data_IF_970020848515
#
_entry.id   IF_970020848515
#
_cell.length_a   1.000
_cell.length_b   1.000
_cell.length_c   1.000
_cell.angle_alpha   90.00
_cell.angle_beta   90.00
_cell.angle_gamma   90.00
#
_symmetry.space_group_name_H-M   'P 1'
#
loop_
_entity.id
_entity.type
_entity.pdbx_description
1 polymer ?
#
# COMPACT_ATOMS: atom_id res chain seq x y z
N UNK A 1 -7.80 19.32 -14.42
CA UNK A 1 -7.02 18.80 -16.13
C UNK A 1 -6.62 20.05 -16.72
N UNK A 2 -5.15 19.77 -16.68
CA UNK A 2 -4.22 20.95 -17.42
C UNK A 2 -4.28 21.08 -18.69
N UNK A 3 -4.61 21.65 -19.72
CA UNK A 3 -4.84 21.65 -21.24
C UNK A 3 -3.42 22.15 -21.80
N UNK A 4 -2.57 21.93 -22.44
CA UNK A 4 -1.25 22.08 -23.15
C UNK A 4 -0.70 22.78 -22.39
N UNK A 5 -0.46 22.32 -21.18
CA UNK A 5 0.81 22.89 -19.98
C UNK A 5 0.87 22.00 -19.08
N UNK A 6 1.72 21.59 -19.01
CA UNK A 6 2.10 20.31 -17.85
C UNK A 6 1.65 20.67 -16.05
N UNK A 7 1.67 19.70 -15.30
CA UNK A 7 0.62 20.40 -13.60
C UNK A 7 1.51 20.86 -13.36
N UNK A 8 1.23 22.30 -12.78
CA UNK A 8 1.72 22.64 -12.06
C UNK A 8 2.36 22.86 -10.71
N UNK A 9 3.92 23.32 -10.15
CA UNK A 9 4.10 22.99 -9.58
C UNK A 9 3.59 23.00 -8.53
N UNK A 10 3.43 22.03 -7.12
CA UNK A 10 2.65 22.27 -5.78
C UNK A 10 3.02 23.03 -4.62
N UNK A 11 2.66 24.11 -3.80
CA UNK A 11 3.31 25.16 -3.30
C UNK A 11 3.30 24.97 -1.95
N UNK A 12 3.64 23.46 -1.49
CA UNK A 12 3.97 22.47 -0.76
C UNK A 12 3.93 20.94 -0.87
N UNK A 13 4.81 20.38 0.17
CA UNK A 13 4.43 18.85 -0.04
C UNK A 13 3.73 18.65 1.66
N UNK A 14 2.95 18.20 1.45
CA UNK A 14 2.38 17.47 2.35
C UNK A 14 2.87 16.57 3.53
N UNK A 15 3.40 15.60 2.64
CA UNK A 15 3.93 14.24 3.50
C UNK A 15 5.98 14.20 3.13
N UNK A 16 6.71 14.93 4.17
CA UNK A 16 7.86 15.34 4.13
C UNK A 16 8.52 13.88 4.32
N UNK A 17 8.28 12.83 4.29
CA UNK A 17 9.34 11.39 4.17
C UNK A 17 9.13 10.86 3.09
N UNK A 18 9.80 10.41 2.67
CA UNK A 18 10.54 9.38 2.09
C UNK A 18 9.81 8.10 1.92
N UNK A 19 8.71 7.53 0.89
CA UNK A 19 8.05 6.85 0.98
C UNK A 19 8.90 5.22 0.73
N UNK A 20 8.83 4.41 1.61
CA UNK A 20 9.52 3.01 1.62
C UNK A 20 9.55 2.39 0.28
N UNK A 21 10.22 2.10 -0.42
CA UNK A 21 10.09 0.79 -1.65
C UNK A 21 11.06 -0.67 -1.31
N UNK A 22 10.97 -0.90 0.21
CA UNK A 22 11.67 -2.35 0.59
C UNK A 22 11.18 -1.93 2.15
N UNK A 23 11.26 -2.64 2.62
CA UNK A 23 11.41 -3.61 3.97
C UNK A 23 12.60 -3.40 4.28
N UNK A 24 12.28 -2.27 5.81
CA UNK A 24 13.68 -2.14 6.22
C UNK A 24 14.02 -2.68 7.79
N UNK A 25 14.69 -3.58 7.91
CA UNK A 25 15.15 -4.93 8.77
C UNK A 25 13.98 -6.09 9.10
N UNK A 26 14.18 -6.87 10.26
CA UNK A 26 13.21 -7.82 10.54
C UNK A 26 11.88 -7.24 10.85
N UNK A 27 10.71 -7.01 10.26
CA UNK A 27 9.31 -6.92 10.34
C UNK A 27 8.59 -8.28 11.02
N UNK A 28 7.70 -7.93 11.68
CA UNK A 28 7.11 -8.99 12.59
C UNK A 28 6.08 -9.66 11.31
N UNK A 29 5.81 -10.81 11.37
CA UNK A 29 5.25 -11.56 10.62
C UNK A 29 3.45 -10.90 10.93
N UNK A 30 2.76 -10.50 10.33
CA UNK A 30 1.73 -9.75 10.25
C UNK A 30 0.28 -10.98 10.26
N UNK A 31 -0.77 -11.05 11.55
CA UNK A 31 -1.64 -12.37 11.21
C UNK A 31 -2.34 -12.01 10.56
N UNK A 32 -3.50 -12.84 10.78
CA UNK A 32 -4.92 -12.68 10.04
C UNK A 32 -5.76 -11.55 10.52
N UNK A 33 -7.10 -11.58 9.90
CA UNK A 33 -8.05 -10.99 9.81
C UNK A 33 -9.26 -11.37 10.20
N UNK A 34 -10.00 -11.64 11.42
CA UNK A 34 -11.09 -12.82 11.59
C UNK A 34 -12.38 -12.04 10.65
N UNK A 35 -13.10 -12.85 9.83
CA UNK A 35 -14.18 -12.57 9.38
C UNK A 35 -15.51 -12.36 10.01
N UNK A 36 -16.36 -11.09 9.84
CA UNK A 36 -17.12 -10.45 10.69
C UNK A 36 -18.37 -10.25 9.67
N UNK A 37 -19.24 -11.63 9.76
CA UNK A 37 -19.74 -11.21 8.45
C UNK A 37 -19.92 -10.59 7.44
N UNK A 38 -19.39 -11.61 6.08
CA UNK A 38 -19.06 -10.65 4.82
C UNK A 38 -17.94 -9.76 4.82
N UNK A 39 -16.91 -9.60 6.42
CA UNK A 39 -15.78 -8.44 5.95
C UNK A 39 -14.89 -9.00 5.17
N UNK A 40 -14.50 -10.05 4.47
CA UNK A 40 -13.62 -10.44 3.72
C UNK A 40 -12.92 -9.51 2.74
N UNK A 41 -13.89 -8.69 1.80
CA UNK A 41 -13.73 -7.25 0.88
C UNK A 41 -12.68 -6.54 1.85
N UNK A 42 -13.09 -6.30 3.12
CA UNK A 42 -12.14 -5.56 4.01
C UNK A 42 -10.98 -6.05 4.37
N UNK A 43 -10.95 -7.05 4.67
CA UNK A 43 -9.86 -8.18 5.22
C UNK A 43 -8.58 -8.24 4.04
N UNK A 44 -9.66 -8.48 3.12
CA UNK A 44 -8.63 -8.97 2.02
C UNK A 44 -7.44 -7.49 1.39
N UNK A 45 -8.25 -6.82 1.02
CA UNK A 45 -7.85 -5.25 1.01
C UNK A 45 -6.58 -4.91 2.29
N UNK A 46 -7.76 -4.43 3.13
CA UNK A 46 -6.24 -4.16 4.23
C UNK A 46 -5.01 -5.10 4.29
N UNK A 47 -5.52 -6.28 4.02
CA UNK A 47 -4.19 -7.34 4.04
C UNK A 47 -3.13 -6.56 2.65
N UNK A 48 -3.22 -6.57 1.31
CA UNK A 48 -3.47 -6.16 0.26
C UNK A 48 -1.94 -4.96 0.89
N UNK A 49 -2.77 -3.89 1.19
CA UNK A 49 -2.06 -2.17 2.17
C UNK A 49 -0.90 -2.28 3.03
N UNK A 50 -1.36 -3.72 3.89
CA UNK A 50 -0.47 -3.91 5.43
C UNK A 50 0.54 -4.36 4.51
N UNK A 51 0.82 -4.90 3.22
CA UNK A 51 2.10 -5.62 2.42
C UNK A 51 2.93 -4.58 1.83
N UNK A 52 2.33 -3.37 2.19
CA UNK A 52 3.07 -2.23 1.22
C UNK A 52 4.34 -1.47 2.19
N UNK A 53 5.57 -1.88 2.15
CA UNK A 53 6.62 -1.05 2.90
C UNK A 53 6.43 0.48 2.96
N UNK A 54 6.02 1.24 1.72
CA UNK A 54 5.34 2.84 2.50
C UNK A 54 3.92 3.08 3.09
N UNK A 55 3.35 1.98 2.87
CA UNK A 55 2.26 2.31 3.37
C UNK A 55 2.28 1.71 4.99
N UNK A 56 2.68 1.56 5.56
CA UNK A 56 3.07 0.52 6.79
C UNK A 56 3.99 1.58 7.36
N UNK A 57 5.44 2.17 6.61
CA UNK A 57 5.84 2.97 7.36
C UNK A 57 5.39 4.49 7.49
N UNK A 58 4.39 4.87 6.52
CA UNK A 58 3.67 6.15 6.57
C UNK A 58 2.72 6.02 8.00
N UNK A 59 1.93 4.85 8.16
CA UNK A 59 1.37 4.60 9.75
C UNK A 59 2.50 4.45 10.84
N UNK A 60 3.49 3.87 10.91
CA UNK A 60 4.44 3.99 11.31
C UNK A 60 5.07 5.27 12.23
N UNK A 61 5.22 6.06 11.33
CA UNK A 61 6.13 7.33 11.19
C UNK A 61 4.88 8.31 11.74
N UNK A 62 3.62 8.39 11.56
CA UNK A 62 2.74 9.50 11.94
C UNK A 62 2.30 9.62 13.24
N UNK A 63 3.69 9.77 13.84
CA UNK A 63 3.73 10.00 15.71
C UNK A 63 2.87 10.99 16.04
N UNK A 64 2.94 12.32 15.67
CA UNK A 64 2.46 13.47 15.92
C UNK A 64 0.80 13.29 15.84
N UNK A 65 0.49 12.84 15.00
CA UNK A 65 -1.03 12.56 14.78
C UNK A 65 -1.50 11.50 15.83
N UNK A 66 -0.90 10.63 15.94
CA UNK A 66 -1.16 9.73 16.96
C UNK A 66 -1.05 9.94 18.37
N UNK A 67 -0.72 10.54 18.78
CA UNK A 67 -0.24 11.56 20.32
C UNK A 67 -1.75 12.91 19.90
N UNK A 68 -1.74 13.28 19.41
CA UNK A 68 -2.47 14.82 19.14
C UNK A 68 -3.73 14.26 18.53
N UNK A 69 -4.55 13.70 18.12
CA UNK A 69 -6.10 13.22 17.40
C UNK A 69 -6.32 13.14 18.23
N UNK A 70 -7.62 13.75 18.04
CA UNK A 70 -9.02 14.72 19.09
C UNK A 70 -10.20 13.36 18.66
N UNK A 71 -10.17 12.72 17.71
CA UNK A 71 -11.21 11.95 17.16
C UNK A 71 -11.15 10.29 17.18
N UNK A 72 -9.85 9.81 17.39
CA UNK A 72 -8.97 8.54 17.68
C UNK A 72 -9.92 7.79 17.35
N UNK A 73 -11.09 6.84 17.17
CA UNK A 73 -12.19 6.17 17.66
C UNK A 73 -13.02 6.37 15.87
N UNK A 74 -13.20 8.01 15.56
CA UNK A 74 -13.50 8.09 14.67
C UNK A 74 -12.91 8.75 13.34
N UNK A 75 -11.38 8.23 13.76
CA UNK A 75 -10.08 8.44 13.02
C UNK A 75 -9.80 7.42 11.54
N UNK A 76 -9.95 7.21 10.32
CA UNK A 76 -9.31 6.47 9.54
C UNK A 76 -7.78 6.10 9.79
N UNK A 77 -7.17 6.89 10.02
CA UNK A 77 -5.46 7.05 9.97
C UNK A 77 -5.38 5.97 10.99
N UNK A 78 -5.88 6.37 12.70
CA UNK A 78 -5.50 5.90 13.96
C UNK A 78 -5.89 4.38 14.01
N UNK A 79 -6.80 4.12 13.15
CA UNK A 79 -7.46 2.90 13.16
C UNK A 79 -7.09 1.85 12.56
N UNK A 80 -6.34 2.03 11.44
CA UNK A 80 -5.14 1.67 10.19
C UNK A 80 -4.35 1.64 11.01
N UNK A 81 -3.72 2.32 11.98
CA UNK A 81 -1.96 1.86 12.92
C UNK A 81 -2.91 1.11 13.82
N UNK A 82 -4.04 1.25 14.46
CA UNK A 82 -4.10 -0.07 15.46
C UNK A 82 -4.30 -1.36 14.88
N UNK A 83 -4.81 -1.31 13.82
CA UNK A 83 -4.61 -2.71 13.11
C UNK A 83 -3.47 -2.99 12.57
N UNK A 84 -2.51 -2.10 12.25
CA UNK A 84 -1.41 -2.66 11.97
C UNK A 84 -0.49 -3.04 13.07
N UNK A 85 -0.33 -2.32 14.43
CA UNK A 85 -0.08 -2.66 15.40
C UNK A 85 -0.72 -4.45 16.17
N UNK A 86 -2.11 -4.32 15.70
CA UNK A 86 -2.74 -5.69 16.26
C UNK A 86 -2.22 -6.73 15.33
N UNK A 87 -2.04 -6.70 13.86
CA UNK A 87 -1.73 -7.67 13.21
C UNK A 87 -0.47 -7.81 13.66
N UNK A 88 0.79 -6.97 13.99
CA UNK A 88 2.07 -7.29 14.46
C UNK A 88 1.95 -8.19 15.67
N UNK A 89 1.08 -8.28 16.60
CA UNK A 89 1.34 -8.71 18.02
C UNK A 89 0.12 -10.20 18.19
N UNK A 90 -0.54 -10.48 16.97
CA UNK A 90 -1.76 -11.79 16.91
C UNK A 90 -1.06 -12.07 16.02
N UNK A 91 -1.83 -13.40 16.16
CA UNK A 91 -1.76 -14.88 14.90
C UNK A 91 -3.12 -13.91 13.96
N UNK A 92 -4.11 -13.49 14.64
CA UNK A 92 -5.30 -13.35 13.98
C UNK A 92 -5.88 -12.22 15.00
N UNK A 93 -6.84 -10.99 14.44
CA UNK A 93 -7.83 -10.24 14.96
C UNK A 93 -8.61 -10.09 14.43
N UNK A 94 -9.69 -9.50 15.40
CA UNK A 94 -11.16 -8.64 14.45
C UNK A 94 -10.91 -7.15 14.60
N UNK A 95 -11.26 -6.71 12.92
CA UNK A 95 -11.32 -5.47 12.61
C UNK A 95 -12.17 -4.76 13.61
N UNK A 96 -12.55 -4.67 14.29
CA UNK A 96 -13.77 -3.99 14.52
C UNK A 96 -13.80 -2.47 14.67
N UNK A 97 -12.64 -1.92 14.82
CA UNK A 97 -12.63 -0.58 14.90
C UNK A 97 -12.40 -0.19 13.38
N UNK A 98 -11.94 -0.44 12.16
CA UNK A 98 -12.17 -0.54 10.79
C UNK A 98 -14.05 -0.76 10.16
N UNK A 99 -14.35 -1.80 10.77
CA UNK A 99 -15.88 -2.25 10.16
C UNK A 99 -16.70 -0.99 11.35
N UNK A 100 -16.72 -0.67 12.22
CA UNK A 100 -16.96 0.66 12.36
C UNK A 100 -17.30 1.95 11.79
N UNK A 101 -16.35 1.97 11.15
CA UNK A 101 -15.77 3.03 9.94
C UNK A 101 -16.53 3.30 8.37
N UNK A 102 -16.94 1.78 8.22
CA UNK A 102 -17.05 2.07 7.04
C UNK A 102 -18.21 2.51 6.85
N UNK A 103 -19.69 3.34 7.39
CA UNK A 103 -20.45 4.13 7.30
C UNK A 103 -19.50 5.51 6.98
N UNK A 104 -18.18 5.94 7.49
CA UNK A 104 -17.53 6.52 7.26
C UNK A 104 -16.95 7.07 5.98
N UNK A 105 -16.48 5.98 5.20
CA UNK A 105 -15.68 5.52 3.94
C UNK A 105 -16.69 6.19 3.21
N UNK A 106 -17.77 5.27 2.90
CA UNK A 106 -19.09 5.25 2.03
C UNK A 106 -20.21 5.26 2.73
N UNK A 107 -21.20 5.86 2.52
CA UNK A 107 -22.82 6.02 2.64
C UNK A 107 -23.23 4.53 2.44
N UNK A 108 -22.58 3.68 1.31
CA UNK A 108 -23.22 2.89 0.83
C UNK A 108 -22.26 1.14 1.32
N UNK A 109 -21.67 1.93 2.09
CA UNK A 109 -20.77 0.30 2.90
C UNK A 109 -21.00 -0.30 4.06
N UNK A 110 -22.10 -0.97 4.25
CA UNK A 110 -22.83 -1.18 5.24
C UNK A 110 -22.12 -2.65 5.84
N UNK A 111 -21.98 -2.80 7.13
CA UNK A 111 -21.75 -4.10 7.79
C UNK A 111 -22.57 -5.14 7.14
N UNK A 112 -22.04 -6.43 7.53
CA UNK A 112 -22.80 -7.56 6.96
C UNK A 112 -23.32 -7.99 5.39
N UNK A 113 -22.94 -6.94 4.67
CA UNK A 113 -23.10 -6.71 3.61
C UNK A 113 -21.73 -7.11 2.52
N UNK A 114 -21.95 -7.81 1.57
CA UNK A 114 -20.29 -8.32 0.68
C UNK A 114 -20.54 -6.79 -0.34
N UNK A 115 -19.34 -6.64 -0.19
CA UNK A 115 -18.63 -5.27 -1.34
C UNK A 115 -18.19 -5.50 -1.86
N UNK A 116 -17.76 -4.66 -3.48
CA UNK A 116 -16.15 -4.82 -4.13
C UNK A 116 -14.77 -4.34 -3.17
N UNK A 117 -14.35 -4.93 -3.42
CA UNK A 117 -13.21 -4.50 -2.87
C UNK A 117 -12.03 -3.50 -3.13
N UNK A 118 -12.54 -3.07 -4.26
CA UNK A 118 -11.85 -1.98 -5.37
C UNK A 118 -12.42 -0.60 -4.85
N UNK A 119 -13.69 -0.70 -4.50
CA UNK A 119 -14.40 0.38 -4.31
C UNK A 119 -14.32 0.61 -3.09
N UNK A 120 -14.28 -0.55 -2.00
CA UNK A 120 -13.57 -0.14 -0.84
C UNK A 120 -12.36 0.38 -0.63
N UNK A 121 -10.92 0.06 -1.12
CA UNK A 121 -9.80 0.48 -1.39
C UNK A 121 -9.72 2.20 -1.74
N UNK A 122 -10.52 2.04 -2.57
CA UNK A 122 -10.61 3.63 -3.32
C UNK A 122 -11.36 4.44 -2.11
N UNK A 123 -12.44 4.52 -1.44
CA UNK A 123 -12.98 4.63 -0.27
C UNK A 123 -12.24 5.23 1.14
N UNK A 124 -11.34 4.21 1.10
CA UNK A 124 -10.47 3.93 2.37
C UNK A 124 -9.07 5.05 1.78
N UNK A 125 -8.50 4.99 0.67
CA UNK A 125 -7.54 5.61 0.49
C UNK A 125 -8.17 7.45 0.01
N UNK A 126 -8.95 7.54 -0.38
CA UNK A 126 -10.06 8.91 -0.29
C UNK A 126 -9.88 9.23 0.66
N UNK A 127 -10.91 8.82 2.04
CA UNK A 127 -10.70 9.40 3.22
C UNK A 127 -9.66 9.27 4.14
N UNK A 128 -8.78 8.61 4.19
CA UNK A 128 -7.61 8.79 4.66
C UNK A 128 -7.01 10.19 3.73
N UNK A 129 -6.98 10.38 2.44
CA UNK A 129 -6.25 11.54 2.05
C UNK A 129 -6.98 12.92 2.69
N UNK A 130 -8.23 12.97 2.61
CA UNK A 130 -9.26 13.67 3.11
C UNK A 130 -9.04 14.16 4.98
N UNK A 131 -8.40 13.24 5.60
CA UNK A 131 -8.12 13.38 6.93
C UNK A 131 -6.83 14.01 6.82
N UNK A 132 -5.79 13.50 5.80
CA UNK A 132 -4.57 14.51 5.58
C UNK A 132 -4.82 15.94 5.37
N UNK A 133 -5.42 16.37 4.46
CA UNK A 133 -5.83 17.86 4.19
C UNK A 133 -6.40 18.44 5.00
N UNK A 134 -7.58 17.83 5.50
CA UNK A 134 -7.74 18.22 6.60
C UNK A 134 -6.98 18.96 8.22
N UNK A 135 -5.68 18.33 8.14
CA UNK A 135 -4.98 18.67 9.10
C UNK A 135 -4.18 19.77 8.42
N UNK A 136 -4.10 20.16 7.56
CA UNK A 136 -3.69 21.09 7.05
C UNK A 136 -4.54 22.33 6.36
N UNK A 137 -5.14 22.45 6.97
CA UNK A 137 -6.70 23.51 7.24
C UNK A 137 -7.77 23.03 6.65
N UNK A 138 -7.60 22.36 5.95
CA UNK A 138 -8.43 21.65 4.83
C UNK A 138 -8.40 22.34 3.45
N UNK A 139 -9.14 21.55 2.69
CA UNK A 139 -9.43 22.06 1.12
C UNK A 139 -9.30 23.17 0.42
N UNK A 140 -9.99 24.03 1.21
CA UNK A 140 -9.36 25.79 0.83
C UNK A 140 -7.96 26.06 1.49
N UNK A 141 -7.29 25.72 1.81
CA UNK A 141 -6.44 25.96 2.49
C UNK A 141 -4.74 25.32 1.88
N UNK A 142 -5.13 24.49 0.88
CA UNK A 142 -4.05 23.45 0.05
C UNK A 142 -4.32 23.54 -1.37
N UNK A 143 -3.83 24.05 -2.16
CA UNK A 143 -4.02 24.20 -3.36
C UNK A 143 -3.91 22.67 -4.42
N UNK A 144 -4.55 22.35 -5.31
CA UNK A 144 -4.54 21.06 -6.09
C UNK A 144 -3.68 20.07 -5.64
N UNK A 145 -2.30 20.78 -6.44
CA UNK A 145 -1.08 19.74 -6.75
C UNK A 145 -0.61 19.66 -5.49
N UNK A 146 -0.56 19.94 -4.21
CA UNK A 146 -0.12 20.34 -3.22
C UNK A 146 -1.28 18.89 -2.61
N UNK A 147 -2.21 19.02 -2.45
CA UNK A 147 -3.14 18.00 -2.19
C UNK A 147 -2.75 16.59 -2.92
N UNK A 148 -1.87 16.56 -3.78
CA UNK A 148 -1.44 15.29 -4.72
C UNK A 148 -0.46 14.60 -3.84
N UNK A 149 0.31 15.17 -2.69
CA UNK A 149 1.60 15.39 -2.03
C UNK A 149 1.35 14.43 -0.75
N UNK A 150 0.06 14.26 -0.45
CA UNK A 150 -0.37 13.81 1.37
C UNK A 150 0.71 12.55 0.84
N UNK A 151 0.51 11.40 1.71
CA UNK A 151 1.08 10.42 1.88
C UNK A 151 0.63 9.14 0.58
N UNK A 152 -0.71 8.98 0.48
CA UNK A 152 -1.41 8.27 -0.39
C UNK A 152 -1.61 8.93 -1.76
N UNK A 153 -1.41 9.79 -1.78
CA UNK A 153 -0.53 10.69 -2.97
C UNK A 153 1.06 10.35 -3.60
N UNK A 154 1.85 10.13 -2.70
CA UNK A 154 2.89 9.48 -3.19
C UNK A 154 3.26 8.54 -2.82
N UNK A 155 2.92 7.65 -2.08
CA UNK A 155 2.29 6.37 -2.61
C UNK A 155 2.05 5.66 -3.63
N UNK A 156 0.64 6.19 -3.93
CA UNK A 156 -0.31 5.57 -5.21
C UNK A 156 -0.20 6.63 -6.38
N UNK A 157 -0.20 7.68 -6.33
CA UNK A 157 -0.38 8.69 -7.02
C UNK A 157 0.35 8.87 -7.98
N UNK A 158 -0.25 9.07 -9.31
CA UNK A 158 1.12 9.98 -10.45
C UNK A 158 -0.09 10.63 -11.40
N UNK A 159 1.02 10.69 -12.36
CA UNK A 159 -0.03 11.64 -13.48
C UNK A 159 -0.17 11.00 -14.87
N UNK A 160 -0.74 10.49 -15.20
CA UNK A 160 -1.13 10.32 -16.95
C UNK A 160 -1.24 11.82 -17.88
N UNK A 161 -1.41 11.15 -19.07
CA UNK A 161 -0.59 12.37 -20.22
C UNK A 161 -1.56 12.18 -21.20
N UNK A 162 -2.56 12.29 -21.50
CA UNK A 162 -3.35 12.32 -22.24
C UNK A 162 -3.28 12.97 -23.87
N UNK A 163 -3.24 12.56 -25.11
CA UNK A 163 -3.10 13.03 -26.25
C UNK A 163 -4.02 12.98 -26.99
N UNK A 164 -5.32 14.04 -27.00
CA UNK A 164 -6.04 14.08 -28.32
C UNK A 164 -5.55 14.62 -29.42
N UNK A 165 -5.92 13.99 -30.49
CA UNK A 165 -5.79 14.65 -31.69
C UNK A 165 -6.97 14.82 -32.63
N UNK A 166 -7.49 15.98 -32.97
CA UNK A 166 -8.42 16.07 -33.80
C UNK A 166 -8.55 16.03 -35.05
N UNK A 167 -9.66 14.82 -35.04
CA UNK A 167 -9.97 13.75 -36.47
C UNK A 167 -9.81 14.40 -37.77
N UNK A 168 -9.96 15.94 -37.98
CA UNK A 168 -9.92 16.96 -38.94
C UNK A 168 -8.60 17.54 -39.32
N UNK A 169 -8.23 18.22 -38.39
CA UNK A 169 -7.26 18.84 -38.58
C UNK A 169 -5.69 18.87 -38.00
N UNK A 170 -6.11 17.05 -37.29
CA UNK A 170 -4.76 16.74 -36.68
C UNK A 170 -3.87 17.42 -35.39
N UNK A 171 -4.80 18.54 -34.93
CA UNK A 171 -4.26 19.28 -34.25
C UNK A 171 -4.24 18.34 -33.07
N UNK A 172 -3.02 18.56 -31.92
CA UNK A 172 -2.90 17.91 -30.90
C UNK A 172 -3.38 18.35 -29.47
N UNK A 173 -4.21 18.03 -28.46
CA UNK A 173 -4.05 18.57 -27.23
C UNK A 173 -3.82 17.58 -26.36
N UNK A 174 -2.93 18.06 -25.16
CA UNK A 174 -2.13 17.54 -24.25
C UNK A 174 -3.29 17.62 -22.90
N UNK A 175 -3.81 16.56 -22.18
CA UNK A 175 -4.21 16.60 -20.80
C UNK A 175 -3.71 15.92 -20.10
N UNK A 176 -3.37 16.74 -18.99
CA UNK A 176 -2.73 15.74 -17.72
C UNK A 176 -3.41 15.70 -16.18
N UNK A 177 -4.14 14.44 -16.18
CA UNK A 177 -4.76 14.29 -14.74
C UNK A 177 -3.80 13.41 -13.51
N UNK A 178 -3.92 13.67 -12.16
CA UNK A 178 -3.73 13.01 -11.14
C UNK A 178 -4.83 11.40 -11.69
N UNK A 179 -4.37 10.08 -11.32
CA UNK A 179 -4.60 9.05 -11.00
C UNK A 179 -3.69 8.31 -9.67
N UNK A 180 -4.93 7.22 -9.35
CA UNK A 180 -4.02 6.79 -8.08
C UNK A 180 -4.08 4.77 -8.30
N UNK A 181 -4.81 4.55 -9.69
CA UNK A 181 -5.00 3.08 -10.05
C UNK A 181 -5.17 3.18 -11.57
N UNK A 182 -4.48 2.37 -12.17
CA UNK A 182 -4.63 1.99 -13.84
C UNK A 182 -5.63 0.65 -13.84
N UNK A 183 -6.74 0.80 -14.38
CA UNK A 183 -7.96 -0.23 -14.63
C UNK A 183 -7.07 -1.11 -16.05
N UNK A 184 -7.15 -1.88 -16.17
CA UNK A 184 -6.48 -2.98 -17.69
C UNK A 184 -8.07 -3.70 -17.94
N UNK A 185 -8.17 -3.68 -19.12
CA UNK A 185 -8.62 -5.07 -19.67
C UNK A 185 -8.32 -6.19 -19.82
N UNK A 186 -8.71 -7.22 -19.85
CA UNK A 186 -8.81 -8.66 -19.33
C UNK A 186 -7.64 -9.30 -20.71
N UNK A 187 -6.78 -9.50 -20.50
CA UNK A 187 -5.57 -10.53 -21.43
C UNK A 187 -5.10 -11.47 -21.13
N UNK A 188 -4.04 -11.84 -21.87
CA UNK A 188 -3.24 -13.32 -21.12
C UNK A 188 -2.36 -13.37 -20.16
N UNK A 189 -2.21 -11.81 -19.98
CA UNK A 189 -1.21 -11.36 -19.06
C UNK A 189 -1.48 -9.86 -17.97
N UNK A 190 -1.10 -9.98 -16.83
CA UNK A 190 -1.02 -8.15 -16.87
C UNK A 190 0.04 -7.83 -17.44
N UNK A 191 1.17 -7.70 -18.17
CA UNK A 191 1.68 -7.12 -19.02
C UNK A 191 1.70 -7.67 -20.34
N UNK A 192 0.97 -7.98 -20.71
CA UNK A 192 0.20 -7.75 -22.18
C UNK A 192 -0.87 -6.70 -22.33
N UNK A 193 -1.60 -6.98 -20.69
CA UNK A 193 -3.25 -5.74 -20.65
C UNK A 193 -2.30 -4.39 -20.80
N UNK A 194 -1.40 -4.00 -19.83
CA UNK A 194 -0.75 -2.70 -19.79
C UNK A 194 -0.01 -2.56 -21.01
N UNK A 195 0.51 -3.84 -21.86
CA UNK A 195 0.75 -2.79 -23.03
C UNK A 195 -0.55 -2.53 -24.18
N UNK A 196 -1.33 -3.31 -24.30
CA UNK A 196 -2.85 -3.08 -25.12
C UNK A 196 -3.20 -1.65 -24.49
N UNK A 197 -3.57 -1.73 -23.48
CA UNK A 197 -3.95 -0.36 -22.78
C UNK A 197 -3.28 1.00 -23.46
N UNK A 198 -1.49 1.25 -23.19
CA UNK A 198 -0.69 2.20 -23.52
C UNK A 198 -0.83 1.99 -24.96
N UNK A 199 -0.95 1.24 -25.63
CA UNK A 199 -1.13 1.33 -27.12
C UNK A 199 -2.41 1.77 -27.63
N UNK A 200 -3.49 2.03 -26.80
CA UNK A 200 -5.14 2.09 -27.32
C UNK A 200 -5.24 3.53 -27.63
N UNK A 201 -6.04 3.33 -29.24
CA UNK A 201 -6.21 4.75 -29.27
C UNK A 201 -8.23 4.68 -29.30
N UNK A 202 -8.37 5.83 -28.01
CA UNK A 202 -9.83 5.64 -27.74
C UNK A 202 -10.80 6.89 -28.63
N UNK A 203 -11.38 6.61 -29.55
CA UNK A 203 -12.38 7.44 -30.23
C UNK A 203 -13.11 8.99 -29.33
N UNK A 204 -13.00 9.55 -29.34
CA UNK A 204 -13.72 10.49 -28.23
C UNK A 204 -14.95 11.48 -29.31
N UNK A 205 -15.79 11.00 -28.60
CA UNK A 205 -17.04 12.01 -29.98
C UNK A 205 -17.24 13.30 -28.75
N UNK A 206 -17.83 13.90 -29.72
CA UNK A 206 -17.98 15.85 -28.92
C UNK A 206 -16.93 16.51 -28.54
N UNK A 207 -15.56 16.08 -29.22
CA UNK A 207 -14.28 16.51 -28.93
C UNK A 207 -14.27 17.99 -29.58
N UNK A 208 -13.85 19.05 -28.44
CA UNK A 208 -14.08 20.58 -28.90
C UNK A 208 -12.55 20.76 -29.63
N UNK A 209 -12.39 21.20 -30.61
CA UNK A 209 -11.14 21.36 -31.08
C UNK A 209 -10.87 22.75 -31.00
N UNK A 210 -9.28 23.03 -30.30
CA UNK A 210 -9.12 24.64 -30.14
C UNK A 210 -8.66 25.60 -31.47
N UNK A 211 -8.90 24.68 -32.83
CA UNK A 211 -8.98 25.61 -33.98
C UNK A 211 -10.66 25.64 -34.57
N UNK A 212 -11.75 25.37 -33.93
CA UNK A 212 -13.31 25.40 -33.92
C UNK A 212 -13.57 24.42 -35.10
N UNK A 213 -12.49 23.11 -35.50
CA UNK A 213 -13.37 22.54 -36.22
C UNK A 213 -14.88 22.64 -36.46
N UNK A 214 -15.42 21.50 -37.47
CA UNK A 214 -16.74 21.32 -37.15
C UNK A 214 -16.59 19.80 -37.07
N UNK A 215 -15.75 18.59 -37.07
CA UNK A 215 -15.94 17.78 -36.87
C UNK A 215 -15.54 17.40 -35.35
N UNK A 216 -16.27 17.10 -34.67
CA UNK A 216 -15.89 16.60 -33.28
C UNK A 216 -15.99 15.55 -32.58
N UNK A 217 -14.90 14.93 -33.78
CA UNK A 217 -13.91 14.16 -32.73
C UNK A 217 -12.94 13.90 -32.64
N UNK A 218 -12.35 13.34 -32.10
CA UNK A 218 -10.56 13.35 -31.68
C UNK A 218 -10.21 11.57 -31.28
N UNK A 219 -8.89 11.23 -31.47
CA UNK A 219 -8.10 10.09 -31.51
C UNK A 219 -7.42 10.58 -30.25
N UNK A 220 -7.34 9.46 -29.24
CA UNK A 220 -6.66 9.75 -28.11
C UNK A 220 -5.88 8.96 -27.71
N UNK A 221 -4.96 8.89 -26.87
CA UNK A 221 -3.82 7.87 -26.57
C UNK A 221 -3.29 8.51 -25.07
N UNK A 222 -2.91 7.63 -24.34
CA UNK A 222 -2.70 7.68 -22.46
C UNK A 222 -1.43 7.20 -22.36
N UNK A 223 -0.97 7.86 -22.00
CA UNK A 223 1.07 7.31 -21.52
C UNK A 223 0.88 7.98 -20.03
N UNK A 224 2.18 7.64 -19.43
CA UNK A 224 2.41 7.92 -17.54
C UNK A 224 3.15 9.09 -18.07
N UNK A 225 2.92 10.46 -17.39
CA UNK A 225 4.15 11.32 -17.16
C UNK A 225 4.99 11.08 -15.67
N UNK A 226 4.05 10.70 -14.74
CA UNK A 226 5.14 10.43 -14.11
C UNK A 226 4.39 8.25 -13.43
N UNK A 227 5.56 8.02 -13.10
CA UNK A 227 5.59 6.72 -12.53
C UNK A 227 4.85 6.95 -10.66
N UNK A 228 4.02 5.91 -10.32
CA UNK A 228 3.92 5.99 -8.79
C UNK A 228 4.84 5.21 -8.25
N UNK A 229 4.85 5.49 -6.60
CA UNK A 229 5.25 4.49 -5.96
C UNK A 229 5.18 2.72 -5.74
N UNK A 230 3.85 2.96 -5.41
CA UNK A 230 3.18 2.12 -6.23
C UNK A 230 2.22 1.99 -6.52
N UNK A 231 2.09 1.25 -7.69
CA UNK A 231 1.23 1.12 -9.00
C UNK A 231 0.20 0.03 -8.57
N UNK A 232 -1.19 0.77 -8.15
CA UNK A 232 -2.09 -0.43 -7.98
C UNK A 232 -3.15 -0.51 -9.43
N UNK A 233 -2.90 -1.67 -10.17
CA UNK A 233 -3.64 -2.06 -11.09
C UNK A 233 -5.04 -3.08 -10.53
N UNK A 234 -6.17 -2.53 -11.02
CA UNK A 234 -7.67 -3.32 -11.61
C UNK A 234 -7.92 -3.84 -12.70
N UNK A 235 -8.27 -5.03 -12.64
CA UNK A 235 -8.46 -6.09 -13.65
C UNK A 235 -10.06 -5.50 -14.29
N UNK A 236 -10.80 -5.34 -15.37
CA UNK A 236 -11.89 -5.39 -15.30
C UNK A 236 -12.44 -6.21 -15.26
N UNK A 237 -12.62 -7.21 -14.59
CA UNK A 237 -13.65 -8.62 -14.76
C UNK A 237 -14.91 -8.33 -14.13
N UNK A 238 -15.29 -7.71 -13.91
CA UNK A 238 -17.17 -7.15 -13.68
C UNK A 238 -17.28 -6.32 -14.84
N UNK A 239 -18.37 -6.96 -15.44
CA UNK A 239 -19.07 -6.09 -16.41
C UNK A 239 -20.22 -5.43 -15.69
N UNK A 240 -20.80 -4.71 -16.75
CA UNK A 240 -21.70 -3.48 -16.53
C UNK A 240 -23.08 -4.38 -15.49
N UNK A 241 -23.46 -5.41 -15.54
CA UNK A 241 -24.39 -6.35 -15.07
C UNK A 241 -23.82 -7.32 -13.82
N UNK A 242 -22.44 -6.54 -13.34
CA UNK A 242 -21.91 -6.76 -12.36
C UNK A 242 -21.11 -8.76 -12.38
N UNK A 243 -21.34 -9.63 -13.61
CA UNK A 243 -21.14 -10.52 -13.71
C UNK A 243 -19.49 -10.66 -14.23
N UNK A 244 -19.05 -11.47 -13.27
CA UNK A 244 -17.24 -11.85 -13.70
C UNK A 244 -17.11 -12.89 -14.82
N UNK A 245 -16.60 -11.95 -15.71
CA UNK A 245 -15.35 -12.12 -16.59
C UNK A 245 -14.14 -13.50 -16.02
N UNK A 246 -14.39 -14.83 -16.06
CA UNK A 246 -13.38 -15.73 -15.74
C UNK A 246 -11.88 -16.28 -16.19
N UNK A 247 -11.89 -15.08 -17.20
CA UNK A 247 -10.50 -15.78 -17.90
C UNK A 247 -9.32 -15.84 -17.28
N UNK A 248 -8.43 -16.62 -17.52
CA UNK A 248 -7.10 -16.67 -16.67
C UNK A 248 -6.51 -15.95 -17.07
N UNK A 249 -5.48 -14.49 -16.12
CA UNK A 249 -4.50 -13.69 -16.28
C UNK A 249 -3.24 -14.05 -15.60
N UNK A 250 -2.16 -14.14 -16.54
CA UNK A 250 -1.56 -14.35 -15.77
C UNK A 250 -0.17 -13.31 -15.03
N UNK A 251 0.31 -13.61 -13.43
CA UNK A 251 0.60 -12.43 -13.23
C UNK A 251 2.18 -12.20 -13.05
N UNK A 252 3.17 -11.45 -13.58
CA UNK A 252 4.58 -11.31 -13.34
C UNK A 252 4.80 -11.24 -12.24
N UNK A 253 6.05 -11.76 -11.72
CA UNK A 253 6.89 -11.26 -10.30
C UNK A 253 7.48 -9.84 -10.80
N UNK A 254 7.75 -9.14 -12.12
CA UNK A 254 8.16 -7.81 -12.73
C UNK A 254 7.30 -7.24 -14.00
N UNK A 255 6.93 -6.52 -14.00
CA UNK A 255 6.48 -5.64 -14.91
C UNK A 255 7.32 -4.55 -15.46
N UNK A 256 7.11 -3.94 -16.78
CA UNK A 256 7.64 -2.80 -17.29
C UNK A 256 6.59 -1.83 -17.53
N UNK A 257 6.66 -0.50 -17.51
CA UNK A 257 6.04 0.79 -17.87
C UNK A 257 7.32 1.10 -18.55
N UNK A 258 7.19 1.96 -19.78
CA UNK A 258 7.88 2.48 -20.50
C UNK A 258 9.28 2.01 -19.81
N UNK A 259 9.97 3.19 -19.29
CA UNK A 259 11.34 3.05 -18.58
C UNK A 259 11.53 2.47 -17.02
N UNK A 260 10.33 1.98 -16.54
CA UNK A 260 10.14 1.84 -14.97
C UNK A 260 9.99 0.31 -15.26
N UNK A 261 10.69 -0.21 -14.11
CA UNK A 261 10.29 -1.73 -13.79
C UNK A 261 9.42 -1.96 -12.47
N UNK A 262 8.66 -2.57 -12.00
CA UNK A 262 8.12 -2.83 -10.95
C UNK A 262 7.96 -4.71 -10.30
N UNK A 263 7.99 -4.60 -9.09
CA UNK A 263 8.03 -6.13 -8.71
C UNK A 263 6.75 -6.43 -8.17
N UNK A 264 6.03 -7.36 -8.51
CA UNK A 264 4.54 -7.83 -7.09
C UNK A 264 5.30 -7.70 -6.02
N UNK A 265 4.17 -7.29 -5.25
CA UNK A 265 3.59 -7.19 -3.78
C UNK A 265 3.01 -7.92 -3.46
N UNK A 266 1.79 -7.56 -3.45
CA UNK A 266 0.02 -8.12 -3.56
C UNK A 266 -0.92 -7.74 -4.26
N UNK A 267 -1.78 -8.84 -4.27
CA UNK A 267 -3.05 -8.60 -5.06
C UNK A 267 -4.28 -9.14 -4.05
N UNK A 268 -5.24 -8.77 -3.74
CA UNK A 268 -6.85 -9.08 -3.91
C UNK A 268 -7.39 -10.11 -4.91
N UNK A 269 -7.47 -11.38 -4.71
CA UNK A 269 -8.40 -12.45 -5.41
C UNK A 269 -9.97 -12.32 -5.04
N UNK A 270 -10.45 -12.63 -5.72
CA UNK A 270 -12.04 -12.47 -6.04
C UNK A 270 -12.56 -14.18 -6.22
N UNK A 271 -13.65 -14.95 -5.51
CA UNK A 271 -13.77 -16.35 -6.11
C UNK A 271 -15.35 -16.22 -5.95
N UNK A 272 -15.65 -16.26 -6.61
CA UNK A 272 -17.25 -15.86 -6.88
C UNK A 272 -17.75 -15.31 -8.54
N UNK A 273 -18.76 -15.60 -8.73
CA UNK A 273 -19.68 -15.00 -9.92
C UNK A 273 -20.09 -13.59 -10.35
N UNK A 274 -20.18 -12.83 -9.07
CA UNK A 274 -20.58 -11.61 -8.90
C UNK A 274 -19.49 -10.54 -8.56
N UNK A 275 -19.79 -9.30 -8.12
CA UNK A 275 -19.03 -8.24 -7.62
C UNK A 275 -19.77 -8.76 -6.16
N UNK A 276 -20.74 -8.73 -6.01
CA UNK A 276 -21.89 -8.53 -4.72
C UNK A 276 -21.58 -9.78 -4.04
N UNK A 277 -21.30 -11.04 -5.04
CA UNK A 277 -21.51 -12.53 -4.14
C UNK A 277 -20.21 -13.26 -4.53
N UNK A 278 -19.35 -13.63 -3.24
CA UNK A 278 -18.17 -14.03 -3.57
C UNK A 278 -17.66 -14.39 -2.20
N UNK A 279 -16.17 -14.82 -2.49
CA UNK A 279 -14.98 -14.51 -1.10
C UNK A 279 -13.66 -14.05 -1.76
N UNK A 280 -13.46 -12.59 -1.04
CA UNK A 280 -12.41 -12.08 -1.43
C UNK A 280 -11.26 -12.94 -0.37
N UNK A 281 -9.71 -12.98 -1.20
CA UNK A 281 -8.72 -13.45 0.20
C UNK A 281 -7.81 -12.72 -0.68
N UNK A 282 -6.49 -12.84 0.15
CA UNK A 282 -4.93 -11.73 -0.61
C UNK A 282 -3.91 -12.49 -0.75
N UNK A 283 -2.94 -11.99 -1.91
CA UNK A 283 -2.03 -12.93 -1.74
C UNK A 283 -0.94 -12.10 -1.61
N UNK A 284 0.21 -12.12 -0.69
CA UNK A 284 1.13 -11.19 -0.62
C UNK A 284 2.71 -11.76 0.00
N UNK A 285 3.33 -10.99 -0.77
CA UNK A 285 4.83 -11.00 -0.31
C UNK A 285 5.12 -10.11 1.40
N UNK A 286 5.75 -11.37 1.71
CA UNK A 286 6.51 -11.09 3.61
C UNK A 286 7.75 -10.21 3.55
N UNK A 287 8.02 -9.63 4.24
CA UNK A 287 9.21 -8.85 4.47
C UNK A 287 10.39 -9.59 4.21
N UNK A 288 10.43 -10.85 4.52
CA UNK A 288 11.02 -12.26 4.45
C UNK A 288 11.28 -12.42 2.65
N UNK A 289 10.68 -11.80 1.97
CA UNK A 289 10.23 -12.23 0.20
C UNK A 289 9.09 -13.87 0.27
N UNK A 290 8.92 -14.20 0.87
CA UNK A 290 8.17 -15.34 1.27
C UNK A 290 6.56 -15.03 0.89
N UNK A 291 5.83 -15.61 -0.48
CA UNK A 291 4.78 -15.15 -0.71
C UNK A 291 3.39 -16.17 0.28
N UNK A 292 2.58 -14.95 0.66
CA UNK A 292 1.64 -16.14 1.43
C UNK A 292 0.30 -15.85 1.06
N UNK A 293 -0.48 -16.45 1.06
CA UNK A 293 -1.96 -16.82 0.95
C UNK A 293 -3.14 -16.74 1.99
N UNK A 294 -3.55 -15.39 2.30
CA UNK A 294 -4.17 -15.20 3.59
C UNK A 294 -5.52 -15.05 3.48
N UNK A 295 -6.84 -15.94 4.17
CA UNK A 295 -7.77 -16.23 3.93
C UNK A 295 -8.39 -15.73 5.14
N UNK A 296 -9.18 -14.42 5.34
CA UNK A 296 -8.80 -14.15 6.79
C UNK A 296 -8.16 -13.94 7.82
N UNK A 297 -8.92 -14.90 9.31
CA UNK A 297 -7.85 -15.27 10.25
C UNK A 297 -6.65 -16.14 9.57
N UNK A 298 -6.88 -17.00 8.65
CA UNK A 298 -5.57 -18.22 7.92
C UNK A 298 -4.56 -17.40 7.30
N UNK A 299 -3.17 -17.76 7.56
CA UNK A 299 -2.17 -17.41 6.45
C UNK A 299 -1.95 -18.64 6.33
N UNK A 300 -1.31 -18.98 5.38
CA UNK A 300 -0.68 -20.44 4.98
C UNK A 300 0.71 -19.50 3.70
N UNK A 301 1.60 -20.76 3.77
CA UNK A 301 2.74 -20.25 2.34
C UNK A 301 2.14 -20.92 1.14
N UNK A 302 2.19 -19.77 0.45
CA UNK A 302 1.68 -19.78 -0.91
C UNK A 302 2.20 -20.76 -1.87
N UNK A 303 2.14 -21.83 -1.94
CA UNK A 303 2.69 -23.34 -2.92
C UNK A 303 1.65 -23.93 -3.67
N UNK A 304 2.06 -24.52 -4.53
CA UNK A 304 1.01 -24.75 -5.43
C UNK A 304 0.03 -24.44 -6.23
N UNK A 305 -1.47 -24.73 -5.34
CA UNK A 305 -2.61 -24.11 -5.96
C UNK A 305 -3.07 -22.64 -5.33
N UNK A 306 -1.86 -22.42 -4.74
CA UNK A 306 -2.27 -20.85 -4.03
C UNK A 306 -0.83 -19.79 -4.65
N UNK A 307 0.15 -20.61 -5.90
CA UNK A 307 0.89 -19.20 -5.78
C UNK A 307 1.12 -18.67 -7.20
N UNK A 308 1.47 -17.66 -7.15
CA UNK A 308 1.12 -16.74 -8.17
C UNK A 308 0.75 -16.65 -9.36
N UNK A 309 1.39 -17.81 -10.18
CA UNK A 309 1.26 -18.34 -11.45
C UNK A 309 -0.15 -19.37 -10.80
N UNK A 310 -0.87 -20.01 -9.85
CA UNK A 310 -1.46 -20.98 -9.94
C UNK A 310 -3.00 -20.75 -10.94
N UNK A 311 -3.91 -21.89 -11.60
CA UNK A 311 -5.06 -21.68 -11.93
C UNK A 311 -5.76 -20.82 -11.19
N UNK A 312 -6.26 -21.01 -9.79
CA UNK A 312 -6.59 -19.93 -8.96
C UNK A 312 -6.65 -18.22 -9.09
N UNK A 313 -4.96 -18.27 -8.98
CA UNK A 313 -4.51 -16.92 -8.39
C UNK A 313 -5.05 -16.33 -10.27
N UNK A 314 -4.68 -17.26 -11.25
CA UNK A 314 -5.13 -16.15 -12.70
C UNK A 314 -6.50 -15.87 -13.28
N UNK A 315 -7.63 -17.18 -12.44
CA UNK A 315 -8.86 -16.82 -12.73
C UNK A 315 -9.20 -16.08 -12.02
N UNK A 316 -8.99 -15.89 -10.62
CA UNK A 316 -9.50 -14.71 -9.65
C UNK A 316 -8.59 -13.40 -9.42
N UNK A 317 -7.39 -13.06 -9.54
CA UNK A 317 -6.67 -11.83 -9.29
C UNK A 317 -7.29 -10.65 -10.11
N UNK A 318 -7.70 -9.68 -8.75
CA UNK A 318 -8.71 -8.36 -9.00
C UNK A 318 -7.63 -7.60 -9.05
N UNK A 319 -7.40 -7.24 -8.09
CA UNK A 319 -6.49 -5.68 -7.79
C UNK A 319 -5.24 -6.06 -7.25
N UNK A 320 -3.91 -5.65 -7.57
CA UNK A 320 -2.73 -5.78 -8.05
C UNK A 320 -1.79 -4.81 -7.37
N UNK A 321 -0.88 -5.30 -6.34
CA UNK A 321 0.23 -3.67 -5.77
C UNK A 321 1.14 -4.44 -6.44
N UNK A 322 1.99 -3.40 -7.18
CA UNK A 322 3.54 -3.38 -7.90
C UNK A 322 4.41 -2.05 -6.91
N UNK A 323 5.33 -2.76 -6.87
CA UNK A 323 6.06 -1.49 -5.95
C UNK A 323 7.42 -0.77 -7.16
N UNK A 324 7.64 0.45 -7.03
CA UNK A 324 8.70 0.18 -7.52
C UNK A 324 9.94 -0.12 -7.87
N UNK A 325 10.85 -0.57 -8.73
CA UNK A 325 12.12 -1.13 -8.23
C UNK A 325 13.36 0.25 -8.27
N UNK A 326 13.60 0.12 -10.39
CA UNK A 326 14.10 1.27 -10.97
C UNK A 326 14.02 1.27 -12.28
N UNK A 327 14.00 2.58 -12.60
CA UNK A 327 14.54 2.56 -13.96
C UNK A 327 15.41 2.63 -14.27
N UNK A 328 15.34 2.15 -16.28
CA UNK A 328 16.81 1.92 -16.91
C UNK A 328 17.22 3.20 -16.74
N UNK A 329 18.75 3.46 -16.79
CA UNK A 329 19.92 4.39 -16.41
C UNK A 329 19.41 5.28 -17.83
N UNK A 330 19.21 5.21 -18.89
CA UNK A 330 19.52 5.89 -19.95
C UNK A 330 18.91 6.99 -20.40
N UNK A 331 17.68 6.39 -19.35
CA UNK A 331 16.28 7.93 -19.88
C UNK A 331 16.57 8.98 -18.35
N UNK A 332 17.33 8.57 -17.04
CA UNK A 332 17.84 9.48 -16.32
C UNK A 332 18.93 10.27 -16.76
N UNK A 333 19.80 10.17 -17.58
CA UNK A 333 20.26 11.32 -18.27
C UNK A 333 19.72 12.27 -19.50
N UNK A 334 18.31 11.50 -20.18
CA UNK A 334 17.87 12.36 -20.89
C UNK A 334 16.94 12.87 -20.26
N UNK A 335 16.52 13.06 -18.82
CA UNK A 335 15.56 13.71 -18.03
C UNK A 335 16.72 15.13 -17.35
N UNK A 336 17.43 14.51 -17.24
CA UNK A 336 18.49 15.77 -16.35
C UNK A 336 18.90 16.48 -17.90
N UNK A 337 19.11 16.28 -18.87
CA UNK A 337 18.98 16.69 -20.03
C UNK A 337 18.24 17.50 -20.63
N UNK A 338 16.59 17.14 -19.95
CA UNK A 338 15.76 18.15 -20.61
C UNK A 338 15.56 19.40 -19.62
N UNK A 339 15.92 19.05 -18.23
CA UNK A 339 15.38 20.15 -17.36
C UNK A 339 16.54 21.56 -17.57
N UNK A 340 15.93 22.51 -17.91
CA UNK A 340 16.09 23.85 -18.59
C UNK A 340 17.68 24.37 -17.08
N UNK A 341 18.27 24.68 -17.94
CA UNK A 341 20.00 25.26 -16.46
C UNK A 341 19.87 26.33 -15.31
N UNK A 342 18.23 26.78 -16.03
CA UNK A 342 18.69 27.63 -14.72
C UNK A 342 17.58 27.19 -13.06
N UNK A 343 17.33 25.95 -12.61
CA UNK A 343 17.32 25.23 -11.72
C UNK A 343 18.12 24.74 -10.61
N UNK A 344 19.63 24.97 -11.17
CA UNK A 344 20.73 24.80 -9.82
C UNK A 344 21.83 25.79 -9.52
N UNK A 345 21.36 26.07 -8.48
CA UNK A 345 22.24 26.65 -7.33
C UNK A 345 22.11 28.61 -7.05
N UNK A 346 22.25 28.37 -5.51
CA UNK A 346 23.49 28.29 -5.13
C UNK A 346 23.93 27.44 -3.92
N UNK A 347 23.96 26.20 -4.27
CA UNK A 347 25.07 25.55 -3.16
C UNK A 347 26.37 25.23 -3.79
N UNK A 348 27.18 26.49 -4.21
CA UNK A 348 28.54 26.55 -4.54
C UNK A 348 29.07 27.50 -4.51
N UNK A 349 29.02 27.66 -3.07
CA UNK A 349 30.15 28.49 -2.20
C UNK A 349 30.37 28.35 -1.00
N UNK A 350 31.16 27.30 -0.76
CA UNK A 350 32.49 26.79 0.43
C UNK A 350 33.36 25.82 0.34
N UNK A 351 34.07 26.24 -0.98
CA UNK A 351 35.09 26.03 -1.15
C UNK A 351 36.26 27.06 -1.70
N UNK A 352 37.32 27.64 -1.42
CA UNK A 352 38.19 28.49 -1.59
C UNK A 352 37.98 29.85 -1.65
N UNK A 353 38.17 30.58 -0.36
CA UNK A 353 39.40 31.34 0.07
C UNK A 353 39.68 31.60 1.53
N UNK A 354 40.94 31.73 2.10
CA UNK A 354 42.29 32.16 1.95
C UNK A 354 43.39 31.76 2.67
N UNK A 355 45.08 32.64 2.78
CA UNK A 355 45.87 31.62 2.19
C UNK A 355 47.04 32.10 2.99
N UNK A 356 48.22 31.16 2.71
CA UNK A 356 49.64 31.52 2.92
C UNK A 356 51.11 30.82 3.90
N UNK A 357 51.57 29.78 3.40
CA UNK A 357 52.63 30.35 3.28
C UNK A 357 54.00 29.34 4.55
N UNK A 358 54.73 28.34 3.69
CA UNK A 358 55.81 27.88 4.60
C UNK A 358 56.43 26.68 4.68
N UNK A 359 56.77 25.60 3.76
CA UNK A 359 58.10 25.39 3.86
C UNK A 359 58.78 24.81 4.94
N UNK A 360 58.57 23.51 5.70
CA UNK A 360 60.31 23.01 5.53
C UNK A 360 60.30 21.04 5.73
N UNK A 361 60.66 20.57 4.45
CA UNK A 361 61.38 19.28 4.99
C UNK A 361 61.69 18.85 6.20
N UNK A 362 61.38 17.29 6.59
CA UNK A 362 62.26 16.27 6.92
C UNK A 362 62.03 14.79 7.25
N UNK A 363 62.25 14.50 6.49
CA UNK A 363 62.13 12.67 6.97
C UNK A 363 61.13 12.23 7.22
N UNK A 364 60.75 10.88 6.41
CA UNK A 364 61.67 9.66 6.23
C UNK A 364 61.54 8.53 6.82
N UNK A 365 61.03 7.67 6.62
CA UNK A 365 60.98 6.29 6.75
C UNK A 365 59.58 5.15 5.70
N UNK A 366 60.20 4.67 4.84
CA UNK A 366 59.60 2.83 4.54
C UNK A 366 59.65 2.38 5.81
N UNK A 367 58.38 1.68 6.02
CA UNK A 367 58.81 -0.06 6.35
C UNK A 367 56.96 -0.39 6.06
N UNK A 368 57.53 -1.65 4.74
CA UNK A 368 56.54 -2.52 4.95
C UNK A 368 56.38 -3.75 5.71
N UNK A 369 55.62 -4.73 5.98
CA UNK A 369 55.27 -6.10 6.13
C UNK A 369 54.50 -6.39 6.65
N UNK A 370 54.59 -7.78 6.12
CA UNK A 370 53.06 -8.95 6.09
C UNK A 370 53.28 -9.41 7.57
N UNK A 371 52.32 -10.49 7.47
CA UNK A 371 51.38 -10.88 8.42
C UNK A 371 51.87 -12.73 9.34
N UNK A 372 51.20 -12.85 10.65
CA UNK A 372 51.64 -14.38 11.13
C UNK A 372 51.18 -14.89 12.43
N UNK A 373 50.07 -15.37 12.64
CA UNK A 373 50.02 -16.57 14.12
C UNK A 373 49.29 -15.94 15.48
N UNK A 374 48.06 -16.35 15.56
CA UNK A 374 48.15 -17.37 16.47
C UNK A 374 46.90 -18.44 16.31
N UNK A 375 47.27 -19.70 17.03
CA UNK A 375 46.11 -20.40 17.03
C UNK A 375 45.87 -21.15 18.71
N UNK A 376 44.93 -22.08 18.38
CA UNK A 376 44.43 -23.04 19.42
C UNK A 376 43.84 -22.03 20.96
N UNK A 377 42.22 -22.96 21.07
CA UNK A 377 42.31 -24.51 21.06
C UNK A 377 40.40 -24.74 20.93
N UNK A 378 40.72 -25.74 20.13
CA UNK A 378 39.04 -27.04 20.27
C UNK A 378 39.44 -28.33 20.85
N UNK A 379 38.02 -27.87 21.39
CA UNK A 379 37.62 -30.03 21.68
C UNK A 379 37.04 -29.63 22.85
N UNK A 380 36.01 -30.26 23.42
CA UNK A 380 35.11 -31.17 23.07
C UNK A 380 33.56 -31.45 23.16
N UNK A 381 32.17 -31.84 22.06
CA UNK A 381 32.19 -33.14 22.08
C UNK A 381 31.26 -33.53 21.34
N UNK A 382 31.48 -34.19 20.15
CA UNK A 382 30.17 -34.92 19.57
C UNK A 382 29.74 -36.25 19.96
N UNK A 383 29.16 -36.93 20.01
CA UNK A 383 27.95 -37.94 19.71
C UNK A 383 27.34 -38.77 20.48
N UNK A 384 25.72 -38.53 19.81
CA UNK A 384 25.36 -40.27 20.21
C UNK A 384 23.83 -39.66 19.24
N UNK A 385 23.52 -40.57 18.81
CA UNK A 385 22.40 -40.53 17.76
C UNK A 385 21.16 -41.22 18.01
N UNK A 386 19.93 -40.80 17.62
CA UNK A 386 18.55 -40.89 17.49
C UNK A 386 17.56 -41.88 18.35
N UNK A 387 16.42 -42.48 18.34
CA UNK A 387 15.34 -41.32 18.07
C UNK A 387 14.20 -41.46 19.28
N UNK A 388 13.64 -40.41 20.33
CA UNK A 388 12.65 -40.86 20.58
C UNK A 388 11.08 -40.17 20.09
N UNK A 389 10.18 -40.99 20.21
CA UNK A 389 8.76 -40.39 19.64
C UNK A 389 8.24 -38.89 19.58
N UNK A 390 7.67 -38.66 19.40
CA UNK A 390 6.48 -37.24 19.64
C UNK A 390 5.57 -37.45 20.38
N UNK A 391 6.05 -36.31 21.33
CA UNK A 391 4.95 -36.12 22.71
C UNK A 391 3.78 -35.54 21.96
N UNK A 392 2.65 -36.13 22.03
CA UNK A 392 1.21 -35.47 22.08
C UNK A 392 1.44 -34.22 22.65
N UNK A 393 1.71 -32.91 22.35
CA UNK A 393 1.48 -31.67 23.05
C UNK A 393 -0.36 -31.52 23.21
N UNK A 394 -1.10 -31.85 24.58
CA UNK A 394 -2.36 -31.32 24.95
C UNK A 394 -2.52 -29.85 24.41
N UNK A 395 -3.16 -29.44 23.63
CA UNK A 395 -3.32 -27.72 23.43
C UNK A 395 -3.79 -27.30 24.94
N UNK A 396 -2.92 -26.40 25.52
CA UNK A 396 -3.28 -25.58 26.98
C UNK A 396 -1.97 -25.33 27.97
N UNK A 397 -0.97 -24.26 26.69
CA UNK A 397 0.04 -23.02 27.83
C UNK A 397 0.78 -22.48 26.22
N UNK A 398 -0.09 -21.90 25.85
CA UNK A 398 0.27 -20.24 25.63
C UNK A 398 -0.95 -18.96 25.98
N UNK A 399 -0.34 -19.25 26.92
CA UNK A 399 -0.99 -17.72 27.84
C UNK A 399 0.21 -16.68 27.23
N UNK A 400 -0.83 -15.39 26.90
CA UNK A 400 0.44 -14.46 26.39
C UNK A 400 0.39 -13.84 27.50
N UNK A 401 1.49 -13.22 27.43
CA UNK A 401 2.38 -12.33 29.30
C UNK A 401 1.89 -10.96 28.60
N UNK A 402 0.84 -10.52 29.78
CA UNK A 402 -0.01 -9.15 30.00
C UNK A 402 1.26 -8.26 29.72
N UNK A 403 0.53 -6.68 28.61
CA UNK A 403 1.04 -5.68 28.75
C UNK A 403 1.34 -4.60 29.66
N UNK A 404 2.58 -4.19 30.05
CA UNK A 404 2.38 -3.26 31.17
C UNK A 404 1.75 -2.04 30.90
N UNK A 405 0.88 -2.22 32.57
CA UNK A 405 -0.59 -1.58 33.46
C UNK A 405 -0.15 -0.09 32.31
N UNK A 406 0.98 0.73 32.24
CA UNK A 406 1.21 2.32 32.39
C UNK A 406 0.87 2.59 30.51
N UNK A 407 0.58 1.31 29.73
CA UNK A 407 -0.10 1.58 28.55
C UNK A 407 -1.19 1.90 28.31
N UNK A 408 -2.01 0.96 29.21
CA UNK A 408 -3.73 1.10 29.32
C UNK A 408 -3.96 2.36 30.03
N UNK A 409 -2.88 3.14 31.48
CA UNK A 409 -3.51 4.44 32.12
C UNK A 409 -3.42 5.58 30.79
N UNK A 410 -2.75 5.46 29.99
CA UNK A 410 -2.73 7.00 29.07
C UNK A 410 -3.89 6.72 28.36
N UNK A 411 -4.58 5.63 27.75
CA UNK A 411 -6.05 5.86 26.84
C UNK A 411 -7.21 5.80 27.32
N UNK A 412 -7.03 5.59 28.22
CA UNK A 412 -8.45 5.36 29.62
C UNK A 412 -8.18 6.89 30.23
N UNK A 413 -7.16 7.71 30.07
CA UNK A 413 -7.13 9.16 30.61
C UNK A 413 -7.44 10.37 29.85
N UNK A 414 -7.47 9.43 28.44
CA UNK A 414 -7.42 10.71 26.96
C UNK A 414 -9.00 10.27 26.93
N UNK A 415 -9.58 9.09 26.77
CA UNK A 415 -10.74 9.30 26.99
C UNK A 415 -11.89 9.19 28.20
N UNK A 416 -11.23 9.45 28.95
CA UNK A 416 -12.18 10.21 30.04
C UNK A 416 -12.55 11.36 29.96
N UNK A 417 -10.98 11.66 29.86
CA UNK A 417 -11.08 13.27 29.70
C UNK A 417 -12.04 14.56 28.68
N UNK A 418 -12.40 13.25 27.81
CA UNK A 418 -13.14 13.51 26.42
C UNK A 418 -14.56 13.09 26.73
N UNK A 419 -15.24 12.68 28.02
CA UNK A 419 -16.92 12.79 28.20
C UNK A 419 -17.05 11.19 28.06
N UNK A 420 -16.33 10.45 27.46
CA UNK A 420 -16.63 9.09 26.97
C UNK A 420 -17.32 8.07 28.53
N UNK A 421 -18.28 7.47 28.46
CA UNK A 421 -18.59 6.34 29.64
C UNK A 421 -17.03 5.33 29.78
N UNK A 422 -16.89 5.17 30.93
CA UNK A 422 -16.10 4.23 31.42
C UNK A 422 -16.63 2.91 30.34
N UNK A 423 -17.78 2.73 30.07
CA UNK A 423 -18.17 1.14 29.42
C UNK A 423 -18.16 1.79 27.73
N UNK A 424 -18.01 2.66 26.74
CA UNK A 424 -17.78 3.05 25.53
C UNK A 424 -16.31 2.42 25.73
N UNK A 425 -15.52 3.26 26.80
CA UNK A 425 -14.17 3.27 26.60
C UNK A 425 -13.57 1.45 26.69
N UNK A 426 -14.41 0.53 27.83
CA UNK A 426 -13.71 -0.77 27.67
C UNK A 426 -14.52 -1.46 26.83
N UNK A 427 -15.71 -1.15 26.28
CA UNK A 427 -16.25 -1.85 24.90
C UNK A 427 -14.79 -1.92 23.83
N UNK A 428 -14.66 -0.70 23.94
CA UNK A 428 -13.97 -0.52 22.34
C UNK A 428 -12.23 -0.95 22.77
N UNK A 429 -11.76 -1.13 23.89
CA UNK A 429 -10.50 -1.41 24.88
C UNK A 429 -10.71 -3.12 24.37
N UNK A 430 -12.25 -3.70 24.82
CA UNK A 430 -12.07 -4.81 24.60
C UNK A 430 -11.85 -5.64 23.52
N UNK A 431 -12.51 -4.94 22.55
CA UNK A 431 -12.13 -5.71 20.78
C UNK A 431 -11.35 -5.17 20.85
N UNK A 432 -10.38 -4.22 20.95
CA UNK A 432 -9.37 -3.69 20.25
C UNK A 432 -7.44 -3.99 21.43
N UNK A 433 -7.47 -4.61 22.49
CA UNK A 433 -6.84 -5.13 23.32
C UNK A 433 -7.13 -5.85 24.02
N UNK A 434 -5.80 -7.00 24.72
CA UNK A 434 -6.13 -8.32 25.08
C UNK A 434 -7.04 -8.30 26.40
N UNK A 435 -7.40 -7.56 27.74
CA UNK A 435 -7.52 -7.85 28.89
C UNK A 435 -9.09 -8.31 28.91
N UNK A 436 -9.94 -7.59 28.29
CA UNK A 436 -11.27 -7.57 28.81
C UNK A 436 -11.95 -8.92 27.55
N UNK A 437 -11.43 -9.58 26.54
CA UNK A 437 -11.78 -10.92 26.55
C UNK A 437 -11.91 -12.18 26.68
N UNK A 438 -12.14 -12.14 28.36
CA UNK A 438 -12.56 -13.47 28.92
C UNK A 438 -13.70 -13.27 29.67
N UNK A 439 -14.54 -14.32 29.20
CA UNK A 439 -15.77 -14.33 29.47
C UNK A 439 -16.47 -14.06 28.64
N UNK A 440 -17.20 -13.74 27.62
CA UNK A 440 -18.70 -14.04 27.11
C UNK A 440 -18.60 -15.31 26.13
N UNK A 441 -18.72 -16.40 26.43
CA UNK A 441 -19.22 -17.71 25.38
C UNK A 441 -20.73 -17.65 25.72
N UNK A 442 -21.63 -16.92 25.58
CA UNK A 442 -23.49 -16.88 25.66
C UNK A 442 -23.96 -16.32 24.76
N UNK A 443 -24.53 -16.61 24.02
CA UNK A 443 -25.63 -15.33 23.48
C UNK A 443 -25.26 -16.34 21.88
N UNK A 444 -27.00 -16.76 21.54
CA UNK A 444 -27.36 -17.39 20.42
C UNK A 444 -26.79 -18.33 19.32
N UNK A 445 -27.05 -19.73 20.28
CA UNK A 445 -27.65 -20.49 19.56
C UNK A 445 -29.14 -21.06 19.28
N UNK A 446 -30.31 -21.10 17.72
CA UNK A 446 -31.52 -20.75 18.00
C UNK A 446 -31.18 -22.90 18.44
N UNK A 447 -33.08 -22.63 19.44
CA UNK A 447 -33.04 -23.90 20.17
C UNK A 447 -33.86 -24.96 19.12
N UNK A 448 -33.43 -25.94 18.24
CA UNK A 448 -34.32 -26.92 17.81
C UNK A 448 -34.92 -27.29 19.02
N UNK A 449 -36.25 -27.52 19.30
CA UNK A 449 -37.07 -29.11 19.56
C UNK A 449 -37.87 -28.91 19.08
N UNK A 450 -38.20 -30.44 19.01
CA UNK A 450 -38.77 -31.16 18.64
C UNK A 450 -39.89 -30.88 17.83
#
# INVERSE_FOLDING_TARGET
>A
MWFNCDPPNPTRILYQNDVAVTWQGVTPVYGGLVNLNNSCFLNASVQALMHLPGFVKFLAEDIAHRKGCFTLLNCVVCALNRTHLNMSLHAAFRPIGLLNLLPKLSPLLKRGRQEDADEFIVALLDKVTEELILREGGPANVDFCSRQTTAVGQIFGWWSRTEGKCGDCSTSTLTYAPQTSLSLPLDDSVQSAINVRLKEVEIVEDFTCIRKCLKRVAFQTVDFYSYPKVLRIVLNRFDNDSYKRSQPVSVEKSIVIGDATYSFVSCVLHDGNTATEGHYTCLATRHDGKLVFINDAEISEAKGLFGLNSPKCKREVYVLFYQFHHMKVHSIKRALAKTPSNALSPLRKKIHSSPMKRSLEKRGKKLTFSPKKFKRKVGSLMHSILPSKPKLFKGDDILAKPLPEKKESWIMKLACNRGMSDEEVRNILKYDLPHFAKSDTSVFLPNHRN
#
